data_IF_370558207253
#
_entry.id   IF_370558207253
#
_cell.length_a   1.000
_cell.length_b   1.000
_cell.length_c   1.000
_cell.angle_alpha   90.00
_cell.angle_beta   90.00
_cell.angle_gamma   90.00
#
_symmetry.space_group_name_H-M   'P 1'
#
loop_
_entity.id
_entity.type
_entity.pdbx_description
1 polymer ?
#
# COMPACT_ATOMS: atom_id res chain seq x y z
N UNK A 1 5.16 14.21 23.71
CA UNK A 1 5.42 13.94 24.86
C UNK A 1 5.87 14.54 25.78
N UNK A 2 5.62 15.65 26.03
CA UNK A 2 5.99 16.56 27.33
C UNK A 2 4.14 17.16 27.73
N UNK A 3 3.46 17.18 26.35
CA UNK A 3 2.28 17.35 26.82
C UNK A 3 1.26 16.59 27.42
N UNK A 4 1.74 15.22 27.18
CA UNK A 4 1.09 14.18 27.70
C UNK A 4 1.75 14.16 28.81
N UNK A 5 2.81 14.28 28.97
CA UNK A 5 3.62 14.16 30.52
C UNK A 5 2.71 15.31 31.80
N UNK A 6 2.59 16.54 30.74
CA UNK A 6 1.75 17.23 31.96
C UNK A 6 0.55 17.41 32.26
N UNK A 7 -0.48 16.71 31.37
CA UNK A 7 -1.79 16.05 31.40
C UNK A 7 -2.00 15.01 33.01
N UNK A 8 -0.81 14.38 32.77
CA UNK A 8 -0.80 12.94 33.50
C UNK A 8 0.06 12.62 34.55
N UNK A 9 1.21 13.79 34.47
CA UNK A 9 2.12 14.20 36.38
C UNK A 9 1.19 14.20 37.30
N UNK A 10 1.48 13.53 38.42
CA UNK A 10 0.63 13.84 39.96
C UNK A 10 1.13 15.12 39.85
N UNK A 11 -0.10 16.02 40.88
CA UNK A 11 0.28 17.35 41.48
C UNK A 11 1.48 17.43 42.55
N UNK A 12 2.35 16.54 43.13
CA UNK A 12 3.54 16.73 43.66
C UNK A 12 4.57 17.76 43.01
N UNK A 13 4.39 17.52 41.46
CA UNK A 13 5.35 18.18 40.36
C UNK A 13 4.42 19.86 39.82
N UNK A 14 5.19 21.09 40.26
CA UNK A 14 4.99 21.98 39.36
C UNK A 14 4.93 21.75 37.72
N UNK A 15 4.05 22.29 37.26
CA UNK A 15 3.17 22.13 36.07
C UNK A 15 4.67 22.56 34.82
N UNK A 16 5.47 23.39 35.79
CA UNK A 16 6.21 24.60 34.78
C UNK A 16 7.58 23.63 34.46
N UNK A 17 8.08 23.26 35.48
CA UNK A 17 9.44 22.58 35.80
C UNK A 17 9.11 21.11 35.64
N UNK A 18 7.94 20.24 34.93
CA UNK A 18 8.20 19.17 34.51
C UNK A 18 8.86 18.94 33.55
N UNK A 19 9.39 19.76 32.54
CA UNK A 19 10.80 19.36 31.52
C UNK A 19 12.30 18.76 32.04
N UNK A 20 12.43 19.33 33.61
CA UNK A 20 13.30 19.20 34.08
C UNK A 20 13.43 17.69 35.63
N UNK A 21 12.36 17.55 35.15
CA UNK A 21 12.30 15.99 35.88
C UNK A 21 12.85 14.74 35.12
N UNK A 22 13.59 14.06 35.81
CA UNK A 22 14.57 12.93 34.94
C UNK A 22 13.00 11.77 35.29
N UNK A 23 13.02 11.20 33.93
CA UNK A 23 12.39 10.29 33.82
C UNK A 23 11.97 9.35 34.91
N UNK A 24 13.15 8.73 35.65
CA UNK A 24 13.26 7.60 36.57
C UNK A 24 12.79 8.54 37.87
N UNK A 25 12.47 9.77 38.15
CA UNK A 25 12.13 10.21 39.00
C UNK A 25 10.33 10.55 39.32
N UNK A 26 9.81 9.85 37.47
CA UNK A 26 8.45 10.48 37.44
C UNK A 26 7.52 9.76 37.94
N UNK A 27 6.88 9.99 39.07
CA UNK A 27 5.65 9.21 39.15
C UNK A 27 4.73 9.91 38.82
N UNK A 28 3.78 8.90 37.52
CA UNK A 28 2.46 9.12 36.98
C UNK A 28 1.22 8.93 38.07
N UNK A 29 0.30 9.48 38.16
CA UNK A 29 -0.73 9.65 38.91
C UNK A 29 -2.13 8.18 38.42
N UNK A 30 -1.11 7.95 37.01
CA UNK A 30 -2.40 6.52 36.57
C UNK A 30 -1.12 5.52 36.34
N UNK A 31 -2.17 4.06 36.17
CA UNK A 31 -1.21 3.14 36.24
C UNK A 31 -0.08 3.27 35.02
N UNK A 32 1.03 2.50 34.91
CA UNK A 32 2.18 2.56 33.91
C UNK A 32 2.22 2.02 32.39
N UNK A 33 0.76 1.44 32.78
CA UNK A 33 0.14 0.56 31.41
C UNK A 33 -0.90 1.64 30.61
N UNK A 34 -1.64 2.11 31.56
CA UNK A 34 -2.70 3.29 30.96
C UNK A 34 -1.79 4.63 30.32
N UNK A 35 -0.75 4.88 30.91
CA UNK A 35 0.43 5.56 30.77
C UNK A 35 0.49 5.62 29.14
N UNK A 36 1.48 3.99 28.98
CA UNK A 36 1.53 3.37 28.38
C UNK A 36 0.66 3.48 26.59
N UNK A 37 -0.49 2.66 26.76
CA UNK A 37 -1.55 2.75 26.20
C UNK A 37 -2.15 4.08 25.35
N UNK A 38 -2.12 5.60 26.69
CA UNK A 38 -2.36 7.37 26.00
C UNK A 38 -1.00 7.75 25.60
N UNK A 39 0.08 6.94 25.77
CA UNK A 39 0.99 7.68 24.80
C UNK A 39 1.36 7.41 23.38
N UNK A 40 0.85 5.62 23.08
CA UNK A 40 0.79 5.37 22.16
C UNK A 40 -0.18 6.03 20.74
N UNK A 41 -1.80 5.88 21.80
CA UNK A 41 -2.77 6.82 21.37
C UNK A 41 -2.51 8.67 20.60
N UNK A 42 -1.55 8.48 21.72
CA UNK A 42 -1.06 10.21 21.18
C UNK A 42 -0.14 10.43 19.71
N UNK A 43 0.38 9.54 20.00
CA UNK A 43 1.52 9.25 18.89
C UNK A 43 0.66 9.34 17.63
N UNK A 44 -0.20 7.61 17.79
CA UNK A 44 -1.43 7.44 16.94
C UNK A 44 -1.85 8.56 16.00
N UNK A 45 -1.98 9.98 16.90
CA UNK A 45 -3.18 10.74 16.53
C UNK A 45 -2.39 11.66 15.81
N UNK A 46 -1.02 12.03 15.78
CA UNK A 46 -0.36 12.70 15.46
C UNK A 46 0.18 12.65 13.89
N UNK A 47 0.66 11.19 14.47
CA UNK A 47 1.02 10.55 13.03
C UNK A 47 0.00 10.66 11.72
N UNK A 48 -1.13 10.14 12.27
CA UNK A 48 -2.36 10.29 11.34
C UNK A 48 -2.85 11.54 11.04
N UNK A 49 -2.86 12.47 11.60
CA UNK A 49 -2.94 14.15 11.34
C UNK A 49 -1.70 14.79 10.26
N UNK A 50 -0.49 14.60 11.09
CA UNK A 50 0.47 14.34 9.99
C UNK A 50 0.34 14.05 8.48
N UNK A 51 -0.09 12.62 8.51
CA UNK A 51 0.37 12.01 7.14
C UNK A 51 -1.21 12.13 6.32
N UNK A 52 -2.87 12.67 6.80
CA UNK A 52 -3.63 13.43 6.25
C UNK A 52 -2.74 14.91 5.88
N UNK A 53 -2.35 15.23 6.44
CA UNK A 53 -2.22 16.92 6.10
C UNK A 53 -0.91 16.45 4.82
N UNK A 54 0.00 15.86 4.84
CA UNK A 54 0.92 15.14 3.43
C UNK A 54 -0.14 14.89 2.37
N UNK A 55 -1.17 14.24 1.89
CA UNK A 55 -1.78 13.73 1.61
C UNK A 55 -2.85 15.01 0.98
N UNK A 56 -3.64 15.56 1.70
CA UNK A 56 -4.42 17.00 1.49
C UNK A 56 -3.07 18.11 0.69
N UNK A 57 -1.93 18.30 1.10
CA UNK A 57 -1.00 18.67 0.22
C UNK A 57 -0.23 18.15 -0.93
N UNK A 58 -0.38 17.00 -1.23
CA UNK A 58 -0.14 15.92 -2.11
C UNK A 58 -1.02 16.21 -3.74
N UNK A 59 -2.16 15.92 -2.83
CA UNK A 59 -2.96 16.35 -3.64
C UNK A 59 -3.78 17.65 -4.45
N UNK A 60 -3.45 18.76 -3.65
CA UNK A 60 -3.56 20.09 -4.26
C UNK A 60 -2.35 20.27 -4.98
N UNK A 61 -1.29 20.34 -5.17
CA UNK A 61 -0.08 20.24 -5.84
C UNK A 61 -0.34 19.51 -7.12
N UNK A 62 -1.28 18.40 -6.97
CA UNK A 62 -1.43 17.42 -8.31
C UNK A 62 -2.33 18.42 -9.25
N UNK A 63 -3.53 18.91 -8.57
CA UNK A 63 -4.26 20.13 -8.85
C UNK A 63 -3.88 21.17 -9.50
N UNK A 64 -2.71 21.76 -9.10
CA UNK A 64 -2.35 23.20 -9.94
C UNK A 64 -1.09 22.44 -10.57
N UNK A 65 -0.87 21.46 -10.53
CA UNK A 65 0.33 20.97 -11.70
C UNK A 65 -0.66 20.71 -13.14
N UNK A 66 -1.69 20.41 -12.31
CA UNK A 66 -2.92 19.63 -13.78
C UNK A 66 -3.30 21.21 -14.55
N UNK A 67 -3.72 22.03 -13.31
CA UNK A 67 -4.33 23.49 -14.15
C UNK A 67 -2.95 24.21 -14.67
N UNK A 68 -2.52 24.19 -14.18
CA UNK A 68 -0.62 24.92 -14.97
C UNK A 68 -0.26 24.03 -16.63
N UNK A 69 -1.08 22.50 -16.47
CA UNK A 69 -0.69 21.95 -17.67
C UNK A 69 -1.80 21.81 -18.72
N UNK A 70 -2.92 22.59 -18.42
CA UNK A 70 -4.21 22.94 -19.11
C UNK A 70 -3.90 24.36 -19.47
N UNK A 71 -3.49 25.58 -18.80
CA UNK A 71 -3.14 27.05 -19.12
C UNK A 71 -2.20 26.90 -20.47
N UNK A 72 -1.02 25.68 -20.18
CA UNK A 72 0.11 26.04 -21.04
C UNK A 72 -0.13 25.75 -22.00
N UNK A 73 -1.27 24.17 -22.42
CA UNK A 73 -1.67 24.15 -23.55
C UNK A 73 -2.65 24.70 -24.42
N UNK A 74 -3.62 25.68 -23.69
CA UNK A 74 -4.11 26.47 -24.12
C UNK A 74 -3.82 27.84 -25.00
N UNK A 75 -2.56 28.01 -24.61
CA UNK A 75 -1.45 29.27 -25.18
C UNK A 75 -0.86 28.86 -26.20
N UNK A 76 -0.40 27.81 -26.70
CA UNK A 76 -0.24 27.31 -27.78
C UNK A 76 0.87 26.42 -27.93
N UNK A 77 0.70 24.98 -28.75
CA UNK A 77 2.14 23.81 -28.04
C UNK A 77 3.28 24.12 -28.50
N UNK A 78 3.41 25.12 -29.85
CA UNK A 78 4.89 25.39 -30.30
C UNK A 78 5.59 26.23 -29.37
N UNK A 79 5.19 27.14 -28.48
CA UNK A 79 5.85 28.01 -28.14
C UNK A 79 6.38 27.79 -26.70
N UNK A 80 5.42 26.38 -25.88
CA UNK A 80 5.22 26.15 -24.46
C UNK A 80 5.40 24.73 -24.79
N UNK A 81 6.33 23.84 -25.46
CA UNK A 81 6.13 22.77 -25.89
C UNK A 81 7.62 21.96 -24.70
N UNK A 82 8.72 22.39 -24.21
CA UNK A 82 9.50 22.62 -22.98
C UNK A 82 8.92 22.66 -21.85
N UNK A 83 8.01 23.44 -20.96
CA UNK A 83 7.32 23.49 -20.13
C UNK A 83 6.22 22.92 -19.90
N UNK A 84 5.63 22.37 -21.35
CA UNK A 84 4.12 21.65 -21.31
C UNK A 84 5.31 19.76 -20.79
N UNK A 85 5.91 19.60 -21.43
CA UNK A 85 6.96 18.22 -20.74
C UNK A 85 7.75 17.93 -19.84
N UNK A 86 7.89 18.99 -19.40
CA UNK A 86 8.41 19.37 -17.58
C UNK A 86 6.98 19.43 -16.62
N UNK A 87 5.74 20.17 -16.94
CA UNK A 87 5.04 19.98 -16.06
C UNK A 87 4.58 18.21 -16.31
N UNK A 88 4.43 17.41 -17.78
CA UNK A 88 4.02 16.14 -17.74
C UNK A 88 4.73 15.64 -16.95
N UNK A 89 5.96 15.61 -17.24
CA UNK A 89 7.39 14.53 -16.25
C UNK A 89 7.03 14.43 -14.54
N UNK A 90 6.53 16.27 -14.24
CA UNK A 90 6.12 16.65 -12.81
C UNK A 90 4.98 15.79 -12.26
N UNK A 91 3.98 15.83 -13.04
CA UNK A 91 3.03 15.17 -12.84
C UNK A 91 2.90 13.53 -13.24
N UNK A 92 3.82 13.23 -13.79
CA UNK A 92 3.79 11.59 -13.45
C UNK A 92 4.95 11.47 -12.51
N UNK A 93 5.78 11.50 -11.99
CA UNK A 93 6.26 11.55 -10.96
C UNK A 93 5.19 11.64 -9.51
N UNK A 94 5.07 12.25 -9.59
CA UNK A 94 3.61 12.80 -8.49
C UNK A 94 2.77 11.80 -8.72
N UNK A 95 2.50 11.03 -9.47
CA UNK A 95 1.45 9.87 -9.76
C UNK A 95 2.10 8.67 -9.22
N UNK A 96 3.44 8.53 -9.82
CA UNK A 96 4.13 7.22 -9.43
C UNK A 96 4.25 6.92 -7.55
N UNK A 97 4.20 8.11 -7.39
CA UNK A 97 4.50 7.86 -6.11
C UNK A 97 3.26 7.15 -5.38
N UNK A 98 1.92 7.66 -5.40
CA UNK A 98 0.79 7.38 -5.60
C UNK A 98 0.46 5.74 -6.06
N UNK A 99 0.97 5.71 -7.08
CA UNK A 99 0.58 4.41 -7.52
C UNK A 99 1.75 3.27 -6.41
N UNK A 100 2.85 3.45 -5.98
CA UNK A 100 3.75 2.55 -5.12
C UNK A 100 3.03 2.29 -4.12
N UNK A 101 2.22 3.81 -3.41
CA UNK A 101 1.41 3.44 -2.22
C UNK A 101 0.54 2.64 -2.23
N UNK A 102 -0.33 2.30 -3.85
CA UNK A 102 -1.20 1.80 -4.09
C UNK A 102 -0.66 0.37 -4.33
N UNK A 103 0.46 -0.14 -4.82
CA UNK A 103 0.53 -1.49 -5.00
C UNK A 103 0.90 -2.00 -3.63
N UNK A 104 2.00 -1.38 -2.45
CA UNK A 104 2.02 -1.64 -1.17
C UNK A 104 0.56 -2.45 -0.58
N UNK A 105 -0.63 -1.61 -0.91
CA UNK A 105 -1.73 -1.73 0.20
C UNK A 105 -2.58 -2.92 -0.45
N UNK A 106 -2.56 -3.30 -2.05
CA UNK A 106 -2.89 -4.34 -3.09
C UNK A 106 -2.51 -5.73 -2.12
N UNK A 107 -0.72 -5.40 -2.35
CA UNK A 107 -0.45 -6.69 -1.79
C UNK A 107 -0.81 -6.92 -0.32
N UNK A 108 -0.61 -6.25 0.60
CA UNK A 108 -1.08 -6.28 2.00
C UNK A 108 -2.34 -6.96 2.07
N UNK A 109 -3.26 -6.65 1.32
CA UNK A 109 -4.95 -6.91 1.01
C UNK A 109 -4.92 -8.05 0.61
N UNK A 110 -4.38 -8.75 -0.55
CA UNK A 110 -3.91 -9.87 -0.98
C UNK A 110 -3.38 -11.07 -0.04
N UNK A 111 -2.37 -10.60 0.31
CA UNK A 111 -1.71 -11.36 2.15
C UNK A 111 -2.91 -11.61 3.23
N UNK A 112 -3.61 -10.85 3.15
CA UNK A 112 -4.43 -10.91 4.63
C UNK A 112 -5.76 -11.02 3.94
N UNK A 113 -6.39 -10.36 3.13
CA UNK A 113 -7.76 -10.98 2.44
C UNK A 113 -7.61 -12.36 1.41
N UNK A 114 -6.60 -12.35 0.91
CA UNK A 114 -6.67 -12.85 -0.81
C UNK A 114 -6.96 -15.15 0.00
N UNK A 115 -7.03 -15.54 -0.93
CA UNK A 115 -7.29 -17.25 -0.60
C UNK A 115 -5.82 -17.38 -0.36
N UNK A 116 -5.60 -17.93 0.75
CA UNK A 116 -5.22 -18.62 1.61
C UNK A 116 -4.40 -19.85 0.40
N UNK A 117 -2.95 -20.24 0.00
CA UNK A 117 -3.55 -21.30 -1.02
C UNK A 117 -2.96 -22.39 0.19
N UNK A 118 -4.56 -22.94 -0.30
CA UNK A 118 -4.25 -24.53 1.35
C UNK A 118 -4.01 -25.59 0.00
N UNK A 119 -3.83 -26.73 1.20
CA UNK A 119 -3.81 -28.09 0.32
C UNK A 119 -4.96 -28.16 -0.37
N UNK A 120 -5.97 -27.39 -0.56
CA UNK A 120 -7.20 -27.74 -2.05
C UNK A 120 -6.98 -27.22 -2.59
N UNK A 121 -6.59 -26.09 -2.87
CA UNK A 121 -6.35 -25.14 -4.31
C UNK A 121 -5.04 -25.97 -4.98
N UNK A 122 -4.04 -26.30 -4.09
CA UNK A 122 -3.00 -27.26 -4.43
C UNK A 122 -3.28 -28.66 -5.13
N UNK A 123 -4.35 -29.03 -4.43
CA UNK A 123 -4.84 -30.34 -5.39
C UNK A 123 -5.45 -30.21 -6.03
N UNK A 124 -6.57 -28.94 -5.85
CA UNK A 124 -7.16 -28.70 -7.20
C UNK A 124 -6.83 -28.47 -8.61
N UNK A 125 -5.73 -27.99 -8.18
CA UNK A 125 -4.61 -27.34 -9.35
C UNK A 125 -3.98 -28.92 -10.14
N UNK A 126 -4.08 -29.66 -9.19
CA UNK A 126 -2.94 -30.81 -9.52
C UNK A 126 -3.59 -31.60 -10.43
N UNK A 127 -5.45 -31.47 -10.37
CA UNK A 127 -6.69 -32.24 -10.64
C UNK A 127 -6.73 -31.69 -12.07
N UNK A 128 -6.79 -30.67 -12.01
CA UNK A 128 -7.61 -29.75 -13.70
C UNK A 128 -6.33 -29.68 -14.13
N UNK A 129 -4.82 -30.10 -13.54
CA UNK A 129 -3.42 -30.49 -14.79
C UNK A 129 -3.79 -31.64 -15.36
N UNK A 130 -3.86 -32.31 -14.25
CA UNK A 130 -4.57 -34.10 -15.06
C UNK A 130 -5.89 -34.17 -15.67
N UNK A 131 -7.15 -33.42 -15.68
CA UNK A 131 -7.80 -33.17 -16.11
C UNK A 131 -8.01 -32.61 -17.55
N UNK A 132 -7.18 -31.58 -17.84
CA UNK A 132 -7.33 -30.83 -19.25
C UNK A 132 -6.44 -31.53 -20.06
N UNK A 133 -5.47 -32.36 -19.33
CA UNK A 133 -5.07 -33.29 -20.31
C UNK A 133 -5.30 -34.25 -21.27
N UNK A 134 -4.88 -34.25 -22.34
CA UNK A 134 -5.95 -35.14 -23.48
C UNK A 134 -5.28 -36.61 -23.59
N UNK A 135 -6.17 -37.70 -22.80
CA UNK A 135 -6.09 -38.98 -22.23
C UNK A 135 -5.56 -39.84 -23.23
N UNK A 136 -6.42 -39.43 -24.25
CA UNK A 136 -6.92 -40.31 -25.80
C UNK A 136 -7.39 -39.41 -26.88
N UNK A 137 -6.69 -39.91 -28.11
CA UNK A 137 -7.11 -39.52 -29.46
C UNK A 137 -7.29 -40.50 -30.18
N UNK A 138 -8.55 -40.32 -31.13
CA UNK A 138 -9.05 -41.20 -32.16
C UNK A 138 -8.70 -40.50 -33.30
N UNK A 139 -7.30 -41.25 -34.07
CA UNK A 139 -7.22 -41.19 -35.68
C UNK A 139 -7.92 -41.25 -36.73
N UNK A 140 -7.78 -40.82 -37.40
CA UNK A 140 -8.45 -40.85 -38.85
C UNK A 140 -9.03 -42.17 -39.14
N UNK A 141 -7.74 -43.05 -38.86
CA UNK A 141 -8.11 -44.75 -39.43
C UNK A 141 -8.57 -45.59 -38.48
N UNK A 142 -9.57 -44.72 -36.79
CA UNK A 142 -10.63 -45.19 -36.38
C UNK A 142 -9.74 -46.18 -34.69
N UNK A 143 -8.99 -45.83 -35.14
CA UNK A 143 -7.55 -46.38 -33.64
C UNK A 143 -7.42 -45.13 -32.62
N UNK A 144 -8.20 -45.73 -31.34
CA UNK A 144 -7.68 -45.53 -30.18
C UNK A 144 -6.27 -44.78 -29.60
N UNK A 145 -5.31 -44.20 -30.05
CA UNK A 145 -4.22 -43.47 -29.04
C UNK A 145 -4.26 -43.33 -27.75
N UNK A 146 -3.85 -43.69 -26.86
CA UNK A 146 -3.70 -43.50 -25.24
C UNK A 146 -1.93 -42.92 -25.02
N UNK A 147 -1.65 -43.22 -26.03
CA UNK A 147 0.23 -42.80 -25.43
C UNK A 147 -0.12 -41.25 -25.97
N UNK A 148 0.65 -40.43 -25.04
CA UNK A 148 1.18 -38.81 -25.02
C UNK A 148 1.73 -38.42 -25.30
N UNK A 149 2.69 -39.25 -25.90
CA UNK A 149 3.44 -38.51 -26.80
C UNK A 149 3.48 -38.28 -28.42
N UNK A 150 2.30 -40.05 -28.95
CA UNK A 150 1.77 -40.15 -29.85
C UNK A 150 0.89 -39.15 -30.17
N UNK A 151 -0.28 -38.99 -29.08
CA UNK A 151 -1.21 -37.86 -29.02
C UNK A 151 -0.19 -36.76 -29.64
N UNK A 152 0.63 -36.41 -29.13
CA UNK A 152 0.82 -34.47 -28.98
C UNK A 152 1.82 -34.16 -30.47
N UNK A 153 2.16 -35.87 -30.84
CA UNK A 153 2.24 -35.93 -32.47
C UNK A 153 2.10 -35.69 -33.50
N UNK A 154 0.52 -36.18 -33.55
CA UNK A 154 -0.76 -36.05 -34.30
C UNK A 154 -1.46 -34.76 -34.22
N UNK A 155 -1.19 -33.91 -33.02
CA UNK A 155 -2.35 -32.81 -33.39
C UNK A 155 -1.53 -31.56 -33.64
N UNK A 156 0.02 -31.55 -33.79
CA UNK A 156 0.81 -30.80 -34.52
C UNK A 156 0.93 -30.80 -36.14
#
# INVERSE_FOLDING_TARGET
>A
MLEVKKQYAATPYSQENIKDIPNESYNSTISPLLFWETLLLEIRKRTIERASKVKKERNSNIKTTEEELKTLQQMGEDQCASQIAEKKEELENLRAQIMKGVLIRSKARWINEGEKVSRYFCNLENRHYTSKRMNSLINEKGEEIKDNELITNEVK
#
